data_IF_546984251305
#
_entry.id   IF_546984251305
#
_cell.length_a   1.000
_cell.length_b   1.000
_cell.length_c   1.000
_cell.angle_alpha   90.00
_cell.angle_beta   90.00
_cell.angle_gamma   90.00
#
_symmetry.space_group_name_H-M   'P 1'
#
loop_
_entity.id
_entity.type
_entity.pdbx_description
1 polymer ?
#
# COMPACT_ATOMS: atom_id res chain seq x y z
N UNK A 1 24.85 12.19 6.36
CA UNK A 1 26.19 12.25 7.36
C UNK A 1 26.35 10.66 6.58
N UNK A 2 27.76 9.89 6.96
CA UNK A 2 28.27 8.55 6.59
C UNK A 2 27.69 7.51 7.54
N UNK A 3 27.82 7.97 8.71
CA UNK A 3 26.39 6.91 9.10
C UNK A 3 25.02 6.65 8.98
N UNK A 4 24.16 7.87 8.52
CA UNK A 4 22.80 8.03 8.06
C UNK A 4 22.83 7.45 6.97
N UNK A 5 23.80 7.46 5.86
CA UNK A 5 23.65 6.54 4.43
C UNK A 5 23.85 5.46 4.76
N UNK A 6 24.77 5.26 6.08
CA UNK A 6 24.89 3.19 5.96
C UNK A 6 23.87 2.57 6.88
N UNK A 7 22.83 3.73 7.81
CA UNK A 7 21.82 3.46 7.83
C UNK A 7 20.77 3.11 6.80
N UNK A 8 20.80 4.29 5.82
CA UNK A 8 19.63 4.50 4.91
C UNK A 8 19.80 2.79 3.73
N UNK A 9 21.66 2.85 3.31
CA UNK A 9 21.47 1.47 2.70
C UNK A 9 20.90 0.37 3.30
N UNK A 10 21.33 -0.28 4.93
CA UNK A 10 21.33 -1.50 5.75
C UNK A 10 19.65 -1.42 5.67
N UNK A 11 18.93 -0.21 6.00
CA UNK A 11 17.34 -0.21 5.58
C UNK A 11 16.45 -0.88 4.64
N UNK A 12 17.40 -0.28 3.46
CA UNK A 12 16.66 -0.59 2.05
C UNK A 12 17.08 -2.42 1.93
N UNK A 13 17.90 -2.77 2.12
CA UNK A 13 18.64 -3.85 1.74
C UNK A 13 17.76 -4.73 2.36
N UNK A 14 17.32 -4.19 3.42
CA UNK A 14 16.91 -5.44 4.70
C UNK A 14 15.13 -5.68 3.85
N UNK A 15 14.70 -4.66 3.18
CA UNK A 15 13.35 -4.61 2.50
C UNK A 15 13.48 -5.35 1.55
N UNK A 16 14.22 -5.14 0.61
CA UNK A 16 14.45 -6.33 -0.69
C UNK A 16 14.87 -7.66 -0.42
N UNK A 17 15.52 -7.93 0.82
CA UNK A 17 16.04 -9.34 1.44
C UNK A 17 14.95 -10.03 1.70
N UNK A 18 14.16 -9.43 2.67
CA UNK A 18 12.83 -9.68 2.90
C UNK A 18 12.16 -10.99 2.51
N UNK A 19 11.99 -12.33 3.42
CA UNK A 19 11.22 -13.16 2.77
C UNK A 19 9.93 -13.13 2.36
N UNK A 20 9.60 -13.23 1.30
CA UNK A 20 7.86 -13.10 0.88
C UNK A 20 7.90 -11.80 0.02
N UNK A 21 8.59 -11.00 -0.02
CA UNK A 21 8.57 -9.36 -0.69
C UNK A 21 9.04 -9.65 -2.10
N UNK A 22 9.68 -11.06 -2.64
CA UNK A 22 9.54 -11.38 -4.15
C UNK A 22 9.01 -10.67 -4.85
N UNK A 23 7.50 -11.06 -4.74
CA UNK A 23 6.39 -10.50 -5.47
C UNK A 23 6.18 -8.94 -5.65
N UNK A 24 6.94 -7.89 -5.00
CA UNK A 24 6.70 -7.02 -4.77
C UNK A 24 7.67 -6.26 -5.77
N UNK A 25 8.64 -6.62 -6.03
CA UNK A 25 10.50 -6.56 -6.62
C UNK A 25 10.16 -7.32 -8.27
N UNK A 26 9.59 -8.00 -7.92
CA UNK A 26 9.06 -9.16 -9.75
C UNK A 26 8.19 -8.79 -10.84
N UNK A 27 8.58 -8.95 -12.37
CA UNK A 27 8.33 -8.23 -12.74
C UNK A 27 6.28 -8.15 -13.39
N UNK A 28 5.91 -8.38 -12.16
CA UNK A 28 4.13 -8.38 -12.17
C UNK A 28 3.90 -7.18 -11.73
N UNK A 29 5.35 -6.68 -10.98
CA UNK A 29 5.02 -5.24 -9.98
C UNK A 29 5.43 -4.26 -10.81
N UNK A 30 4.69 -3.09 -10.89
CA UNK A 30 4.96 -1.45 -11.22
C UNK A 30 5.50 -0.87 -9.77
N UNK A 31 6.12 0.06 -10.00
CA UNK A 31 6.79 1.57 -9.38
C UNK A 31 5.95 2.55 -9.78
N UNK A 32 5.17 2.97 -8.56
CA UNK A 32 4.92 4.74 -9.17
C UNK A 32 4.26 4.84 -10.02
N UNK A 33 2.56 4.16 -9.58
CA UNK A 33 1.79 3.92 -10.75
C UNK A 33 0.96 5.34 -10.50
N UNK A 34 0.51 6.03 -11.42
CA UNK A 34 -0.26 7.08 -11.16
C UNK A 34 -1.94 6.51 -11.17
N UNK A 35 -2.76 6.75 -10.43
CA UNK A 35 -4.02 6.81 -10.22
C UNK A 35 -4.74 8.57 -10.76
N UNK A 36 -5.93 8.23 -11.48
CA UNK A 36 -6.81 9.06 -11.71
C UNK A 36 -7.72 8.29 -11.76
N UNK A 37 -8.79 9.29 -11.29
CA UNK A 37 -10.06 8.86 -11.71
C UNK A 37 -11.22 9.58 -11.03
N UNK A 38 -12.72 9.46 -11.19
CA UNK A 38 -13.91 9.35 -10.58
C UNK A 38 -14.00 8.45 -9.76
N UNK A 39 -14.35 8.36 -8.14
CA UNK A 39 -14.84 7.59 -7.33
C UNK A 39 -16.18 7.90 -6.35
N UNK A 40 -17.13 7.16 -7.02
CA UNK A 40 -18.47 8.10 -6.11
C UNK A 40 -18.79 9.33 -6.20
N UNK A 41 -18.75 10.19 -7.38
CA UNK A 41 -18.36 11.42 -7.48
C UNK A 41 -17.48 11.90 -7.01
N UNK A 42 -16.34 11.43 -6.19
CA UNK A 42 -14.99 12.28 -5.89
C UNK A 42 -13.99 12.39 -6.62
N UNK A 43 -12.98 13.04 -6.85
CA UNK A 43 -12.15 12.95 -7.51
C UNK A 43 -11.06 12.41 -6.99
N UNK A 44 -10.49 11.19 -7.40
CA UNK A 44 -9.26 11.09 -7.06
C UNK A 44 -7.80 11.26 -7.79
N UNK A 45 -7.03 11.72 -7.61
CA UNK A 45 -6.11 11.96 -8.54
C UNK A 45 -4.45 11.53 -7.02
N UNK A 46 -3.75 10.72 -7.59
CA UNK A 46 -3.01 9.82 -6.33
C UNK A 46 -1.36 9.29 -7.58
N UNK A 47 -0.74 8.96 -7.10
CA UNK A 47 0.61 7.61 -6.92
C UNK A 47 0.60 6.79 -5.83
N UNK A 48 0.61 5.76 -6.53
CA UNK A 48 0.71 4.20 -5.54
C UNK A 48 2.10 3.63 -5.73
N UNK A 49 3.09 3.77 -4.96
CA UNK A 49 4.68 3.43 -4.38
C UNK A 49 4.68 2.16 -5.68
N UNK A 50 3.68 0.99 -5.63
CA UNK A 50 3.33 0.00 -5.78
C UNK A 50 2.40 -1.19 -5.83
N UNK A 51 2.49 -1.33 -7.04
CA UNK A 51 1.16 -2.10 -7.45
C UNK A 51 1.59 -3.49 -8.53
N UNK A 52 1.15 -4.28 -7.76
CA UNK A 52 1.36 -6.04 -8.11
C UNK A 52 0.33 -6.23 -8.50
N UNK A 53 -0.09 -7.09 -10.17
CA UNK A 53 -0.89 -7.45 -10.76
C UNK A 53 -0.62 -8.72 -11.57
N UNK A 54 -2.19 -9.66 -10.40
CA UNK A 54 -1.70 -10.84 -11.33
C UNK A 54 -3.02 -11.33 -11.73
N UNK A 55 -2.93 -12.01 -12.40
CA UNK A 55 -4.42 -12.63 -13.16
C UNK A 55 -5.85 -12.62 -12.42
N UNK A 56 -4.99 -13.40 -10.98
CA UNK A 56 -6.60 -13.42 -9.84
C UNK A 56 -6.46 -11.93 -8.69
N UNK A 57 -5.17 -11.34 -8.51
CA UNK A 57 -5.30 -10.48 -7.75
C UNK A 57 -4.44 -8.99 -7.99
N UNK A 58 -5.04 -7.66 -7.34
CA UNK A 58 -4.25 -6.25 -7.51
C UNK A 58 -3.68 -6.51 -6.00
N UNK A 59 -2.27 -6.44 -6.02
CA UNK A 59 -1.93 -5.90 -4.07
C UNK A 59 -1.33 -4.27 -4.64
N UNK A 60 -2.01 -3.65 -3.73
CA UNK A 60 -1.55 -2.49 -3.87
C UNK A 60 -0.53 -2.32 -2.22
N UNK A 61 0.46 -1.64 -2.40
CA UNK A 61 1.26 -1.50 -1.39
C UNK A 61 2.00 0.43 -0.96
N UNK A 62 1.80 0.89 0.24
CA UNK A 62 2.18 2.25 0.12
C UNK A 62 3.26 1.84 1.41
N UNK A 63 4.27 2.66 1.19
CA UNK A 63 5.38 2.57 1.98
C UNK A 63 5.49 3.61 3.11
N UNK A 64 5.97 3.35 4.31
CA UNK A 64 5.69 4.10 5.48
C UNK A 64 7.54 3.59 6.03
N UNK A 65 8.00 4.99 6.50
CA UNK A 65 9.35 5.30 7.33
C UNK A 65 8.82 6.35 8.89
N UNK A 66 7.40 5.45 9.27
CA UNK A 66 6.85 6.17 10.69
C UNK A 66 8.22 5.26 12.01
N UNK A 67 8.61 5.84 12.84
CA UNK A 67 9.39 5.45 13.97
C UNK A 67 8.96 5.71 15.21
N UNK A 68 8.62 4.50 16.05
CA UNK A 68 7.93 3.29 16.04
C UNK A 68 7.01 3.22 14.70
N UNK A 69 7.00 2.05 13.74
CA UNK A 69 5.56 1.61 13.19
C UNK A 69 4.69 0.83 13.82
N UNK A 70 3.37 1.29 13.45
CA UNK A 70 2.27 0.59 14.39
C UNK A 70 2.04 -0.78 14.51
N UNK A 71 1.95 -1.52 15.60
CA UNK A 71 2.09 -3.18 16.01
C UNK A 71 0.91 -3.77 15.71
N UNK A 72 -0.65 -2.75 15.46
CA UNK A 72 -1.62 -3.17 15.15
C UNK A 72 -2.78 -2.48 14.25
N UNK A 73 -2.85 -2.93 13.22
CA UNK A 73 -4.41 -2.12 12.38
C UNK A 73 -4.77 -1.20 12.97
N UNK A 74 -5.34 -1.54 14.36
CA UNK A 74 -6.21 -0.30 14.75
C UNK A 74 -5.66 0.62 15.48
N UNK A 75 -3.80 0.67 15.40
CA UNK A 75 -3.17 1.53 16.03
C UNK A 75 -2.31 2.58 14.37
N UNK A 76 -2.87 2.38 12.99
CA UNK A 76 -3.00 2.58 12.07
C UNK A 76 -3.49 4.20 12.14
N UNK A 77 -2.89 4.89 11.50
CA UNK A 77 -3.07 6.17 11.38
C UNK A 77 -4.72 6.49 9.93
N UNK A 78 -5.47 6.85 10.81
CA UNK A 78 -7.05 7.45 9.93
C UNK A 78 -6.68 7.27 8.52
N UNK A 79 -5.79 8.69 7.98
CA UNK A 79 -5.85 9.46 6.87
C UNK A 79 -4.73 8.11 5.59
N UNK A 80 -4.13 6.98 6.24
CA UNK A 80 -4.04 5.75 4.96
C UNK A 80 -4.69 4.85 5.20
N UNK A 81 -5.59 4.59 5.99
CA UNK A 81 -6.46 4.05 5.56
C UNK A 81 -7.60 4.73 4.69
N UNK A 82 -7.81 5.86 4.52
CA UNK A 82 -8.70 6.47 4.06
C UNK A 82 -7.92 6.30 2.48
N UNK A 83 -6.86 6.77 2.27
CA UNK A 83 -5.94 6.68 1.51
C UNK A 83 -6.27 5.46 0.60
N UNK A 84 -5.08 4.19 1.45
CA UNK A 84 -5.31 2.94 0.90
C UNK A 84 -7.26 2.62 0.20
N UNK A 85 -8.36 2.78 0.87
CA UNK A 85 -9.68 2.58 0.93
C UNK A 85 -10.14 2.98 -0.68
N UNK A 86 -9.22 4.34 -1.13
CA UNK A 86 -9.58 5.13 -1.86
C UNK A 86 -8.82 4.22 -3.09
N UNK A 87 -7.65 4.04 -3.12
CA UNK A 87 -7.03 3.54 -4.17
C UNK A 87 -7.95 2.05 -4.63
N UNK A 88 -8.21 1.35 -3.45
CA UNK A 88 -9.08 -0.09 -3.51
C UNK A 88 -9.86 0.69 -4.62
N UNK A 89 -10.58 1.38 -3.85
CA UNK A 89 -12.00 1.68 -4.87
C UNK A 89 -11.67 2.00 -6.36
N UNK A 90 -10.83 2.70 -6.40
CA UNK A 90 -10.65 2.92 -7.57
C UNK A 90 -10.11 1.66 -8.45
N UNK A 91 -9.23 1.26 -7.79
CA UNK A 91 -8.82 -0.45 -8.98
C UNK A 91 -9.50 -1.39 -8.96
N UNK A 92 -10.72 -1.32 -7.81
CA UNK A 92 -11.39 -2.28 -8.28
C UNK A 92 -12.70 -1.96 -9.44
N UNK A 93 -12.73 -0.74 -9.84
CA UNK A 93 -12.98 -0.11 -11.56
C UNK A 93 -11.93 -0.39 -12.51
N UNK A 94 -10.84 -0.32 -12.30
CA UNK A 94 -9.62 -0.50 -13.45
C UNK A 94 -9.48 -2.34 -14.06
N UNK A 95 -10.04 -3.36 -12.61
CA UNK A 95 -9.85 -4.20 -12.84
C UNK A 95 -10.72 -5.62 -11.92
N UNK A 96 -11.76 -5.25 -13.20
CA UNK A 96 -13.11 -5.52 -12.78
C UNK A 96 -12.86 -7.66 -12.52
N UNK A 97 -13.45 -8.15 -11.77
CA UNK A 97 -13.09 -9.75 -11.43
C UNK A 97 -11.94 -9.98 -10.53
N UNK A 98 -11.39 -8.88 -10.62
CA UNK A 98 -10.07 -9.54 -9.93
C UNK A 98 -10.12 -8.69 -8.19
N UNK A 99 -9.45 -9.63 -6.91
CA UNK A 99 -9.53 -8.79 -5.71
C UNK A 99 -8.39 -8.38 -5.57
N UNK A 100 -9.16 -6.73 -5.25
CA UNK A 100 -8.09 -6.19 -4.91
C UNK A 100 -7.59 -5.68 -3.27
N UNK A 101 -6.34 -6.13 -2.89
CA UNK A 101 -5.62 -5.97 -1.74
C UNK A 101 -5.29 -4.57 -1.05
N UNK A 102 -4.65 -4.38 -0.04
CA UNK A 102 -4.17 -3.36 0.32
C UNK A 102 -3.15 -3.41 1.40
N UNK A 103 -1.40 -3.07 1.42
CA UNK A 103 -0.68 -3.19 2.71
C UNK A 103 0.04 -2.18 2.59
N UNK A 104 0.66 -1.79 3.86
CA UNK A 104 1.46 -1.01 4.00
C UNK A 104 2.57 -1.81 4.52
N UNK A 105 3.95 -1.17 3.90
CA UNK A 105 4.83 -1.47 3.90
C UNK A 105 6.05 -0.77 5.02
N UNK A 106 5.94 -1.27 6.20
CA UNK A 106 6.66 -0.55 7.33
C UNK A 106 8.41 -0.61 6.96
N UNK A 107 9.35 0.21 6.87
CA UNK A 107 10.67 0.19 6.56
C UNK A 107 11.42 -0.08 7.72
N UNK A 108 10.99 0.43 9.10
CA UNK A 108 11.99 -0.12 10.03
C UNK A 108 11.45 -0.82 10.86
N UNK A 109 11.87 -2.44 10.48
CA UNK A 109 11.68 -3.38 10.42
C UNK A 109 10.47 -4.30 9.36
N UNK A 110 11.14 -4.76 8.55
CA UNK A 110 10.50 -4.68 7.13
C UNK A 110 9.13 -5.39 7.14
N UNK A 111 8.05 -4.98 7.64
CA UNK A 111 6.88 -5.50 7.58
C UNK A 111 5.30 -5.39 7.02
N UNK A 112 5.11 -6.17 6.02
CA UNK A 112 3.84 -5.90 5.22
C UNK A 112 2.74 -5.92 6.50
N UNK A 113 1.95 -5.12 6.20
CA UNK A 113 0.78 -5.20 7.06
C UNK A 113 -0.31 -5.04 5.83
N UNK A 114 -0.95 -6.31 5.80
CA UNK A 114 -2.35 -6.54 5.27
C UNK A 114 -3.31 -5.71 5.81
N UNK A 115 -4.09 -5.33 4.97
CA UNK A 115 -5.11 -4.08 5.63
C UNK A 115 -6.15 -4.93 5.33
N UNK A 116 -7.16 -5.45 6.43
CA UNK A 116 -7.95 -6.18 6.58
C UNK A 116 -9.44 -5.69 5.06
N UNK A 117 -10.15 -6.14 4.53
CA UNK A 117 -11.17 -5.46 3.63
C UNK A 117 -12.25 -4.97 4.65
N UNK A 118 -12.96 -5.23 5.77
CA UNK A 118 -13.86 -4.08 6.70
C UNK A 118 -13.56 -3.45 7.22
N UNK A 119 -11.86 -3.33 7.24
CA UNK A 119 -11.33 -1.88 8.10
C UNK A 119 -11.18 -1.11 6.66
N UNK A 120 -10.98 -1.40 5.54
CA UNK A 120 -11.16 -0.64 4.36
C UNK A 120 -12.27 0.06 3.83
N UNK A 121 -13.44 -1.19 3.93
CA UNK A 121 -15.15 -0.70 3.76
C UNK A 121 -15.50 0.26 4.36
N UNK A 122 -15.14 0.51 5.73
CA UNK A 122 -15.29 1.40 6.63
C UNK A 122 -14.92 3.25 6.08
N UNK A 123 -13.88 3.03 5.39
CA UNK A 123 -13.06 3.92 5.15
C UNK A 123 -13.44 4.17 3.83
N UNK A 124 -14.21 3.57 3.08
CA UNK A 124 -14.26 3.64 1.49
C UNK A 124 -14.93 5.04 1.20
N UNK A 125 -14.51 5.82 0.01
CA UNK A 125 -15.16 6.89 -1.10
C UNK A 125 -16.64 7.09 -0.49
N UNK A 126 -17.61 7.83 -0.12
CA UNK A 126 -19.06 7.62 -0.04
C UNK A 126 -19.37 7.04 1.41
N UNK A 127 -18.56 6.34 2.02
CA UNK A 127 -18.82 5.73 3.64
C UNK A 127 -19.12 7.11 4.14
N UNK A 128 -20.50 6.87 4.99
CA UNK A 128 -20.90 7.84 6.11
C UNK A 128 -19.99 7.50 7.38
N UNK A 129 -19.56 8.82 7.94
CA UNK A 129 -19.09 8.17 8.86
C UNK A 129 -19.13 7.25 10.47
#
# INVERSE_FOLDING_TARGET
>A
DEAEQAEIVATTLAVLDQPGFEPLFGPGSRAEVPVVGLVEGRALSGQIDRLVVTPDSVLVVDYKTNRPPPVSIESVPRAYLVQMAAYRAALRLVYPGRTVRCALLWTEGPRLMELPPPTLDRHAPGASA
#
